data_IF_940121600763
#
_entry.id   IF_940121600763
#
_cell.length_a   1.000
_cell.length_b   1.000
_cell.length_c   1.000
_cell.angle_alpha   90.00
_cell.angle_beta   90.00
_cell.angle_gamma   90.00
#
_symmetry.space_group_name_H-M   'P 1'
#
loop_
_entity.id
_entity.type
_entity.pdbx_description
1 polymer ?
#
# COMPACT_ATOMS: atom_id res chain seq x y z
N UNK A 1 -6.37 -5.78 28.19
CA UNK A 1 -5.86 -4.43 27.57
C UNK A 1 -6.43 -4.48 26.22
N UNK A 2 -6.48 -3.13 26.05
CA UNK A 2 -7.60 -3.19 24.27
C UNK A 2 -6.72 -3.46 23.66
N UNK A 3 -7.26 -3.79 22.65
CA UNK A 3 -5.96 -3.97 21.11
C UNK A 3 -6.39 -2.70 20.52
N UNK A 4 -5.32 -2.13 20.08
CA UNK A 4 -5.29 -1.00 18.91
C UNK A 4 -5.82 -1.86 17.75
N UNK A 5 -6.58 -0.24 17.34
CA UNK A 5 -7.33 -0.72 16.16
C UNK A 5 -7.03 0.36 15.29
N UNK A 6 -6.32 0.55 14.42
CA UNK A 6 -6.19 2.03 13.57
C UNK A 6 -7.72 2.49 12.92
N UNK A 7 -7.65 3.88 12.86
CA UNK A 7 -8.51 4.42 12.43
C UNK A 7 -8.56 4.59 10.75
N UNK A 8 -7.18 4.39 10.56
CA UNK A 8 -6.87 4.77 8.72
C UNK A 8 -5.82 3.64 8.88
N UNK A 9 -5.65 3.75 7.50
CA UNK A 9 -4.52 3.12 6.69
C UNK A 9 -4.16 3.37 5.24
N UNK A 10 -2.50 3.15 5.04
CA UNK A 10 -2.46 4.04 4.25
C UNK A 10 -1.64 2.54 3.08
N UNK A 11 -1.99 2.59 1.83
CA UNK A 11 -1.51 1.74 0.65
C UNK A 11 -0.29 2.13 0.51
N UNK A 12 1.21 2.07 0.44
CA UNK A 12 1.91 2.57 0.34
C UNK A 12 3.31 1.41 -0.08
N UNK A 13 3.74 1.58 -1.04
CA UNK A 13 4.80 0.22 -1.37
C UNK A 13 6.08 0.78 -1.01
N UNK A 14 6.40 0.05 -0.27
CA UNK A 14 7.75 0.10 -0.05
C UNK A 14 8.58 -1.39 0.46
N UNK A 15 10.37 -1.23 0.54
CA UNK A 15 10.96 -2.47 -0.03
C UNK A 15 10.33 -4.06 1.02
N UNK A 16 10.02 -3.62 2.12
CA UNK A 16 9.36 -4.74 3.13
C UNK A 16 8.10 -4.47 3.17
N UNK A 17 7.17 -3.61 3.81
CA UNK A 17 5.90 -3.59 3.74
C UNK A 17 5.15 -2.45 2.74
N UNK A 18 3.88 -2.56 2.39
CA UNK A 18 2.90 -2.23 1.25
C UNK A 18 1.66 -1.62 2.00
N UNK A 19 1.65 -2.01 3.18
CA UNK A 19 0.62 -1.22 4.31
C UNK A 19 1.03 -0.55 5.82
N UNK A 20 0.52 0.52 5.90
CA UNK A 20 0.88 1.22 7.21
C UNK A 20 -0.68 1.72 8.07
N UNK A 21 -0.70 1.77 9.39
CA UNK A 21 -1.53 1.95 10.03
C UNK A 21 -1.83 3.14 10.39
N UNK A 22 -2.15 3.86 10.75
CA UNK A 22 -2.44 5.35 11.43
C UNK A 22 -1.13 5.74 12.54
N UNK A 23 -0.84 5.23 12.96
CA UNK A 23 0.69 5.62 14.00
C UNK A 23 1.70 5.28 12.58
N UNK A 24 1.92 5.25 11.27
CA UNK A 24 2.66 5.07 10.78
C UNK A 24 3.27 3.72 10.46
N UNK A 25 3.30 2.41 11.23
CA UNK A 25 4.04 1.41 11.78
C UNK A 25 3.05 0.08 10.47
N UNK A 26 4.20 -0.54 10.47
CA UNK A 26 3.91 -1.46 9.02
C UNK A 26 2.31 -2.39 9.72
N UNK A 27 1.71 -2.72 8.77
CA UNK A 27 0.77 -3.93 8.61
C UNK A 27 0.57 -4.64 7.78
N UNK A 28 0.00 -5.81 8.18
CA UNK A 28 -0.12 -7.17 7.29
C UNK A 28 -1.98 -6.83 7.18
N UNK A 29 -1.91 -6.74 5.39
CA UNK A 29 -3.55 -7.36 5.24
C UNK A 29 -4.00 -8.94 5.83
N UNK A 30 -3.50 -9.72 6.44
CA UNK A 30 -3.32 -10.60 7.18
C UNK A 30 -4.22 -10.58 8.59
N UNK A 31 -3.46 -9.74 9.15
CA UNK A 31 -3.46 -9.48 10.69
C UNK A 31 -5.26 -9.76 11.16
N UNK A 32 -5.60 -10.35 12.46
CA UNK A 32 -6.47 -10.09 12.86
C UNK A 32 -7.47 -9.26 12.85
N UNK A 33 -7.12 -8.48 13.16
CA UNK A 33 -7.56 -7.16 13.26
C UNK A 33 -8.38 -6.59 11.82
N UNK A 34 -7.77 -6.82 10.82
CA UNK A 34 -8.42 -6.67 9.53
C UNK A 34 -8.89 -8.10 8.77
N UNK A 35 -8.08 -9.26 9.14
CA UNK A 35 -9.06 -10.59 8.19
C UNK A 35 -8.84 -10.73 6.71
N UNK A 36 -8.39 -10.04 6.21
CA UNK A 36 -8.82 -9.81 4.67
C UNK A 36 -8.40 -11.64 4.01
N UNK A 37 -9.06 -11.77 3.03
CA UNK A 37 -9.45 -12.86 2.15
C UNK A 37 -7.81 -13.94 1.94
N UNK A 38 -7.44 -14.55 1.64
CA UNK A 38 -6.08 -15.25 2.05
C UNK A 38 -6.09 -14.96 0.10
N UNK A 39 -6.95 -14.84 -0.89
CA UNK A 39 -6.57 -14.49 -2.07
C UNK A 39 -6.22 -13.12 -2.14
N UNK A 40 -6.86 -12.24 -1.51
CA UNK A 40 -6.24 -10.95 -1.48
C UNK A 40 -4.88 -10.91 -1.01
N UNK A 41 -4.53 -11.61 0.08
CA UNK A 41 -3.26 -11.17 0.86
C UNK A 41 -2.46 -11.57 -0.41
N UNK A 42 -2.51 -12.54 -1.31
CA UNK A 42 -1.63 -13.15 -2.07
C UNK A 42 -1.30 -12.11 -3.26
N UNK A 43 -2.59 -11.47 -3.56
CA UNK A 43 -2.44 -10.27 -4.51
C UNK A 43 -1.44 -9.22 -3.86
N UNK A 44 -1.56 -8.73 -3.07
CA UNK A 44 -1.20 -7.45 -2.50
C UNK A 44 0.29 -7.90 -2.34
N UNK A 45 0.68 -9.18 -1.69
CA UNK A 45 1.90 -9.09 -1.77
C UNK A 45 2.61 -9.97 -3.39
N UNK A 46 2.36 -9.95 -4.01
CA UNK A 46 2.58 -9.91 -5.63
C UNK A 46 3.16 -8.72 -6.16
N UNK A 47 1.55 -7.90 -5.75
CA UNK A 47 1.91 -6.74 -6.11
C UNK A 47 3.24 -5.92 -5.50
N UNK A 48 3.57 -6.13 -4.03
CA UNK A 48 4.15 -5.70 -3.59
C UNK A 48 6.14 -6.14 -3.74
N UNK A 49 5.86 -7.66 -4.27
CA UNK A 49 7.24 -7.83 -5.03
C UNK A 49 7.69 -7.31 -6.31
N UNK A 50 6.54 -6.40 -7.18
CA UNK A 50 7.13 -5.95 -8.27
C UNK A 50 7.62 -4.54 -7.92
N UNK A 51 7.76 -4.38 -6.85
CA UNK A 51 8.28 -2.77 -6.52
C UNK A 51 9.57 -2.57 -6.17
N UNK A 52 10.14 -4.02 -5.97
CA UNK A 52 11.58 -4.03 -6.30
C UNK A 52 12.78 -3.66 -7.67
N UNK A 53 11.37 -3.86 -8.98
CA UNK A 53 12.18 -3.66 -9.90
C UNK A 53 12.09 -1.70 -10.31
N UNK A 54 11.80 -1.02 -9.08
CA UNK A 54 11.72 -0.14 -9.03
C UNK A 54 13.17 0.63 -8.46
N UNK A 55 13.69 -0.55 -8.03
CA UNK A 55 15.51 0.20 -7.58
C UNK A 55 15.82 -0.21 -9.45
N UNK A 56 15.61 -0.95 -10.06
CA UNK A 56 16.46 -1.40 -11.07
C UNK A 56 16.39 -0.08 -12.68
N UNK A 57 14.94 0.59 -12.11
CA UNK A 57 14.47 1.67 -13.14
C UNK A 57 13.46 0.71 -14.02
N UNK A 58 13.39 -0.65 -14.09
CA UNK A 58 12.54 -1.44 -14.82
C UNK A 58 11.09 -1.11 -14.47
N UNK A 59 10.65 -0.62 -12.95
CA UNK A 59 9.19 -0.97 -13.12
C UNK A 59 8.44 -0.12 -13.77
N UNK A 60 6.73 -0.72 -13.98
CA UNK A 60 6.29 0.18 -15.11
C UNK A 60 5.75 0.81 -14.20
N UNK A 61 5.98 2.16 -13.60
CA UNK A 61 5.07 2.67 -12.41
C UNK A 61 3.20 2.85 -12.87
N UNK A 62 3.07 3.40 -14.53
CA UNK A 62 1.55 3.48 -14.57
C UNK A 62 0.92 1.84 -14.01
N UNK A 63 1.33 0.60 -14.35
CA UNK A 63 0.59 -0.60 -14.13
C UNK A 63 0.54 -1.10 -12.84
N UNK A 64 1.90 -0.71 -12.16
CA UNK A 64 2.14 -0.68 -10.71
C UNK A 64 1.49 0.14 -9.91
N UNK A 65 0.71 1.43 -10.22
CA UNK A 65 -0.18 2.41 -9.01
C UNK A 65 -1.45 2.10 -9.56
N UNK A 66 -2.00 1.42 -10.82
CA UNK A 66 -2.90 1.11 -11.13
C UNK A 66 -3.48 -0.08 -10.66
N UNK A 67 -2.94 -1.11 -10.31
CA UNK A 67 -2.71 -2.28 -9.54
C UNK A 67 -3.35 -1.73 -7.91
N UNK A 68 -2.13 -1.49 -7.84
CA UNK A 68 -1.76 -0.64 -6.44
C UNK A 68 -3.41 0.06 -5.70
N UNK A 69 -3.90 0.84 -6.74
CA UNK A 69 -4.97 1.84 -6.44
C UNK A 69 -6.31 0.59 -6.38
N UNK A 70 -6.31 -0.36 -7.31
CA UNK A 70 -7.50 -0.97 -7.46
C UNK A 70 -7.16 -1.77 -5.72
N UNK A 71 -6.51 -2.53 -5.43
CA UNK A 71 -6.28 -3.52 -3.88
C UNK A 71 -6.25 -1.93 -2.99
N UNK A 72 -6.17 -0.62 -3.05
CA UNK A 72 -6.51 -0.42 -2.14
C UNK A 72 -7.96 -0.04 -1.94
N UNK A 73 -8.35 0.35 -3.45
CA UNK A 73 -10.28 0.28 -3.31
C UNK A 73 -10.73 -0.89 -2.47
N UNK A 74 -10.26 -1.79 -2.88
CA UNK A 74 -10.57 -3.45 -2.27
C UNK A 74 -10.79 -3.81 -0.88
N UNK A 75 -9.07 -2.42 -0.68
CA UNK A 75 -9.47 -2.88 0.97
C UNK A 75 -9.96 -2.09 1.90
N UNK A 76 -10.21 -0.82 0.73
CA UNK A 76 -11.10 -0.31 1.56
C UNK A 76 -13.13 -0.79 1.35
N UNK A 77 -13.22 -1.53 1.34
CA UNK A 77 -14.48 -2.14 1.02
C UNK A 77 -14.34 -3.60 2.05
N UNK A 78 -13.03 -4.26 2.49
CA UNK A 78 -12.58 -5.22 3.82
C UNK A 78 -12.57 -4.41 4.89
N UNK A 79 -12.25 -2.95 5.33
CA UNK A 79 -11.98 -2.35 6.29
C UNK A 79 -13.71 -1.67 6.94
N UNK A 80 -14.11 -1.44 5.84
CA UNK A 80 -15.47 -0.47 5.90
C UNK A 80 -15.43 0.91 5.56
N UNK A 81 -16.76 1.56 5.67
CA UNK A 81 -16.68 2.75 5.70
C UNK A 81 -15.99 3.81 6.57
N UNK A 82 -16.32 3.28 7.70
CA UNK A 82 -15.61 3.79 9.44
C UNK A 82 -14.03 4.14 9.21
N UNK A 83 -13.51 3.16 8.18
CA UNK A 83 -12.12 3.24 8.31
C UNK A 83 -11.68 4.26 7.02
N UNK A 84 -10.64 5.36 6.80
CA UNK A 84 -10.34 6.08 6.08
C UNK A 84 -8.83 4.95 5.42
N UNK A 85 -8.89 5.45 3.96
CA UNK A 85 -7.67 4.06 3.39
C UNK A 85 -7.45 5.41 2.17
N UNK A 86 -5.93 5.58 2.21
CA UNK A 86 -5.27 6.40 1.05
C UNK A 86 -4.34 5.18 0.70
N UNK A 87 -4.32 5.84 -0.98
CA UNK A 87 -3.38 5.47 -1.41
C UNK A 87 -2.05 6.20 -1.86
N UNK A 88 -1.07 5.67 -1.65
CA UNK A 88 0.15 6.68 -2.07
C UNK A 88 0.96 5.93 -3.67
N UNK A 89 0.41 7.03 -4.66
CA UNK A 89 1.53 6.57 -5.40
C UNK A 89 2.73 6.61 -5.92
N UNK A 90 3.27 5.47 -6.29
CA UNK A 90 4.79 5.14 -6.37
C UNK A 90 5.36 6.23 -7.76
N UNK A 91 6.55 6.43 -7.16
CA UNK A 91 6.93 7.44 -8.24
C UNK A 91 9.04 6.81 -8.86
N UNK A 92 9.51 7.24 -9.34
CA UNK A 92 10.98 6.21 -10.06
C UNK A 92 11.93 5.92 -8.65
N UNK A 93 12.43 5.50 -8.56
CA UNK A 93 13.60 5.47 -7.47
C UNK A 93 14.57 6.49 -7.65
N UNK A 94 14.76 7.18 -6.68
CA UNK A 94 15.79 8.16 -6.72
C UNK A 94 17.70 7.67 -7.02
N UNK A 95 18.38 7.61 -8.07
CA UNK A 95 19.48 7.70 -8.60
C UNK A 95 20.16 8.62 -9.04
N UNK A 96 21.66 9.03 -8.18
CA UNK A 96 22.15 9.80 -9.03
C UNK A 96 21.93 11.03 -8.73
N UNK A 97 21.79 12.03 -9.34
CA UNK A 97 21.07 13.22 -9.18
C UNK A 97 20.09 13.61 -9.71
N UNK A 98 18.81 12.17 -9.37
CA UNK A 98 17.36 12.29 -9.41
C UNK A 98 16.77 12.28 -8.26
N UNK A 99 16.34 13.44 -7.82
CA UNK A 99 15.86 13.50 -6.16
C UNK A 99 14.65 12.95 -6.13
N UNK A 100 13.96 12.05 -5.19
CA UNK A 100 12.89 11.55 -4.74
C UNK A 100 11.68 12.65 -4.90
N UNK A 101 10.92 12.17 -5.68
CA UNK A 101 9.66 13.30 -6.20
C UNK A 101 8.68 12.49 -5.42
N UNK A 102 7.87 13.14 -4.17
CA UNK A 102 6.95 12.33 -3.52
C UNK A 102 5.87 12.43 -4.45
N UNK A 103 5.39 11.10 -4.83
CA UNK A 103 3.99 11.03 -5.18
C UNK A 103 2.64 11.58 -5.08
N UNK A 104 1.41 11.29 -5.85
CA UNK A 104 0.00 12.05 -5.44
C UNK A 104 -0.28 11.19 -3.94
N UNK A 105 -1.06 11.51 -3.13
CA UNK A 105 -1.44 10.88 -1.92
C UNK A 105 -3.33 10.67 -2.52
N UNK A 106 -4.10 9.76 -2.57
CA UNK A 106 -5.32 9.63 -2.90
C UNK A 106 -6.37 8.89 -1.92
N UNK A 107 -6.89 9.58 -1.43
CA UNK A 107 -8.29 9.09 -0.58
C UNK A 107 -9.13 8.14 -1.44
N UNK A 108 -9.24 6.95 -0.94
CA UNK A 108 -9.74 6.07 -1.77
C UNK A 108 -12.03 6.36 -1.08
N UNK A 109 -12.29 6.68 -2.14
CA UNK A 109 -14.16 6.55 -1.57
C UNK A 109 -14.58 5.67 -0.98
#
# INVERSE_FOLDING_TARGET
>A
MDEYKSKSYRVMADYSFGLWDDRGEPACPDYEEINAPAEYVKRFESWLDKHWDNLDGTLDLDSFNKEGRALAVEFKKIVGPDIKVTYWHETPHPTGDVKYIPGDVEEIP
#
